data_IF_209019033127
#
_entry.id   IF_209019033127
#
_cell.length_a   1.000
_cell.length_b   1.000
_cell.length_c   1.000
_cell.angle_alpha   90.00
_cell.angle_beta   90.00
_cell.angle_gamma   90.00
#
_symmetry.space_group_name_H-M   'P 1'
#
loop_
_entity.id
_entity.type
_entity.pdbx_description
1 polymer ?
#
# COMPACT_ATOMS: atom_id res chain seq x y z
N UNK A 1 -16.27 -1.65 -18.74
CA UNK A 1 -15.62 -2.53 -18.71
C UNK A 1 -15.67 -4.06 -19.52
N UNK A 2 -14.63 -3.76 -20.46
CA UNK A 2 -15.03 -5.12 -21.18
C UNK A 2 -14.84 -6.46 -20.31
N UNK A 3 -15.14 -8.09 -20.24
CA UNK A 3 -14.62 -8.75 -19.05
C UNK A 3 -13.01 -9.23 -19.58
N UNK A 4 -12.83 -9.08 -20.20
CA UNK A 4 -10.93 -9.43 -20.80
C UNK A 4 -10.65 -8.30 -19.71
N UNK A 5 -10.68 -7.39 -20.22
CA UNK A 5 -9.47 -6.40 -19.23
C UNK A 5 -9.73 -6.46 -17.58
N UNK A 6 -10.77 -6.66 -17.06
CA UNK A 6 -11.19 -6.86 -15.78
C UNK A 6 -10.58 -8.38 -15.63
N UNK A 7 -10.97 -9.61 -16.37
CA UNK A 7 -10.10 -10.95 -15.92
C UNK A 7 -8.68 -10.66 -15.91
N UNK A 8 -7.77 -9.77 -16.63
CA UNK A 8 -6.49 -9.38 -16.53
C UNK A 8 -6.05 -8.27 -15.28
N UNK A 9 -6.96 -7.33 -14.94
CA UNK A 9 -7.14 -6.53 -14.23
C UNK A 9 -6.40 -8.21 -12.66
N UNK A 10 -7.51 -8.60 -12.57
CA UNK A 10 -7.97 -9.64 -11.28
C UNK A 10 -6.77 -10.76 -11.35
N UNK A 11 -6.06 -11.25 -12.79
CA UNK A 11 -4.95 -11.98 -12.81
C UNK A 11 -3.66 -11.39 -12.61
N UNK A 12 -3.87 -9.65 -12.57
CA UNK A 12 -2.37 -8.81 -12.22
C UNK A 12 -2.40 -8.44 -10.80
N UNK A 13 -3.49 -8.47 -10.19
CA UNK A 13 -3.66 -8.67 -8.52
C UNK A 13 -2.94 -9.80 -7.53
N UNK A 14 -3.84 -10.77 -8.50
CA UNK A 14 -2.90 -12.24 -7.66
C UNK A 14 -1.36 -12.18 -7.90
N UNK A 15 -1.16 -12.32 -9.63
CA UNK A 15 0.14 -12.55 -9.39
C UNK A 15 1.32 -11.82 -8.86
N UNK A 16 0.56 -10.33 -8.58
CA UNK A 16 1.65 -9.33 -7.49
C UNK A 16 1.43 -9.82 -6.81
N UNK A 17 0.39 -10.24 -5.73
CA UNK A 17 0.56 -11.07 -4.58
C UNK A 17 1.43 -12.12 -3.92
N UNK A 18 1.22 -13.34 -5.44
CA UNK A 18 1.77 -14.22 -5.14
C UNK A 18 3.62 -14.13 -5.44
N UNK A 19 4.03 -12.78 -5.56
CA UNK A 19 5.24 -12.09 -6.57
C UNK A 19 6.10 -12.50 -7.33
N UNK A 20 4.91 -12.79 -8.49
CA UNK A 20 5.31 -13.03 -9.46
C UNK A 20 5.21 -11.39 -10.42
N UNK A 21 5.87 -10.37 -9.91
CA UNK A 21 5.87 -9.18 -10.08
C UNK A 21 5.66 -8.89 -11.97
N UNK A 22 6.73 -9.64 -12.64
CA UNK A 22 6.67 -9.24 -13.85
C UNK A 22 5.42 -9.94 -14.55
N UNK A 23 5.00 -11.12 -14.20
CA UNK A 23 3.72 -11.54 -14.68
C UNK A 23 2.36 -10.64 -14.25
N UNK A 24 2.84 -10.07 -13.38
CA UNK A 24 1.87 -8.93 -12.52
C UNK A 24 1.77 -7.73 -14.12
N UNK A 25 2.58 -6.90 -13.69
CA UNK A 25 3.37 -5.71 -14.82
C UNK A 25 2.49 -6.36 -16.30
N UNK A 26 2.74 -7.29 -17.03
CA UNK A 26 2.85 -7.74 -17.96
C UNK A 26 0.66 -8.23 -18.11
N UNK A 27 0.61 -8.34 -17.40
CA UNK A 27 -0.74 -8.13 -17.41
C UNK A 27 -1.66 -7.15 -17.50
N UNK A 28 -1.34 -6.33 -16.37
CA UNK A 28 -1.87 -4.76 -16.91
C UNK A 28 -1.07 -3.73 -18.17
N UNK A 29 -0.18 -4.51 -18.41
CA UNK A 29 0.28 -3.69 -19.87
C UNK A 29 -1.05 -3.85 -20.77
N UNK A 30 -1.49 -5.69 -20.78
CA UNK A 30 -2.08 -6.10 -21.80
C UNK A 30 -3.59 -5.07 -22.10
N UNK A 31 -3.86 -5.07 -20.31
CA UNK A 31 -5.10 -4.47 -20.30
C UNK A 31 -5.57 -3.26 -20.30
N UNK A 32 -4.46 -2.64 -20.12
CA UNK A 32 -4.42 -0.82 -20.20
C UNK A 32 -4.34 -0.82 -22.02
N UNK A 33 -3.33 -1.88 -22.52
CA UNK A 33 -3.79 -2.11 -24.13
C UNK A 33 -5.48 -2.14 -24.72
N UNK A 34 -6.03 -2.89 -24.05
CA UNK A 34 -7.55 -2.96 -24.22
C UNK A 34 -8.18 -1.96 -23.80
N UNK A 35 -7.54 -1.20 -22.71
CA UNK A 35 -8.91 -0.29 -21.83
C UNK A 35 -8.24 0.92 -21.33
N UNK A 36 -7.37 1.38 -21.88
CA UNK A 36 -6.30 2.85 -21.98
C UNK A 36 -7.23 3.44 -19.92
N UNK A 37 -8.26 4.07 -20.46
CA UNK A 37 -8.79 4.86 -19.59
C UNK A 37 -9.45 4.12 -18.43
N UNK A 38 -9.59 2.75 -18.13
CA UNK A 38 -9.91 2.34 -17.20
C UNK A 38 -8.90 2.08 -16.40
N UNK A 39 -7.80 1.58 -17.02
CA UNK A 39 -6.20 1.63 -16.30
C UNK A 39 -5.48 2.59 -15.55
N UNK A 40 -6.74 3.73 -16.00
CA UNK A 40 -6.02 5.19 -15.33
C UNK A 40 -6.70 5.13 -14.15
N UNK A 41 -7.40 4.45 -13.37
CA UNK A 41 -7.94 4.62 -11.85
C UNK A 41 -7.17 3.40 -11.15
N UNK A 42 -7.35 4.04 -9.98
CA UNK A 42 -6.77 4.05 -8.86
C UNK A 42 -6.15 2.23 -8.42
N UNK A 43 -7.31 1.57 -8.37
CA UNK A 43 -6.63 -0.23 -8.30
C UNK A 43 -5.61 -0.35 -9.22
N UNK A 44 -5.73 0.17 -10.43
CA UNK A 44 -4.92 -0.76 -11.70
C UNK A 44 -3.03 0.06 -11.44
N UNK A 45 -3.40 1.29 -11.31
CA UNK A 45 -2.10 2.01 -10.89
C UNK A 45 -1.60 1.27 -9.54
N UNK A 46 -2.44 0.98 -8.73
CA UNK A 46 -1.51 0.93 -7.22
C UNK A 46 -1.30 -0.44 -7.42
N UNK A 47 -2.02 -1.62 -7.84
CA UNK A 47 -1.01 -2.96 -8.35
C UNK A 47 -0.33 -2.68 -9.03
N UNK A 48 0.37 -1.72 -10.36
CA UNK A 48 1.35 -1.40 -11.27
C UNK A 48 2.82 -0.96 -9.94
N UNK A 49 2.02 -0.10 -9.57
CA UNK A 49 3.15 0.49 -8.02
C UNK A 49 3.84 -0.61 -7.13
N UNK A 50 3.23 -1.77 -6.83
CA UNK A 50 2.82 -2.60 -5.92
C UNK A 50 3.89 -3.90 -6.93
N UNK A 51 3.37 -4.40 -7.80
CA UNK A 51 4.74 -5.08 -8.96
C UNK A 51 5.68 -4.05 -9.16
N UNK A 52 6.29 -2.93 -8.82
CA UNK A 52 7.28 -2.11 -9.60
C UNK A 52 8.38 -1.81 -8.44
N UNK A 53 7.31 -1.93 -7.12
CA UNK A 53 8.19 -2.40 -5.75
C UNK A 53 8.76 -3.47 -5.41
N UNK A 54 8.06 -4.71 -6.34
CA UNK A 54 8.42 -5.96 -5.38
C UNK A 54 9.54 -6.23 -6.34
N UNK A 55 9.58 -5.31 -7.75
CA UNK A 55 10.89 -5.56 -8.96
C UNK A 55 12.08 -4.59 -8.20
N UNK A 56 12.18 -4.06 -7.20
CA UNK A 56 13.01 -2.88 -6.84
C UNK A 56 13.58 -1.56 -7.55
N UNK A 57 12.12 -1.31 -8.51
CA UNK A 57 12.17 -0.38 -9.40
C UNK A 57 11.22 1.04 -8.54
N UNK A 58 11.68 1.43 -7.55
CA UNK A 58 11.48 2.03 -6.61
C UNK A 58 10.96 3.78 -6.95
N UNK A 59 11.76 4.29 -7.46
CA UNK A 59 11.27 5.33 -8.61
C UNK A 59 9.87 5.55 -9.23
N UNK A 60 10.19 4.31 -9.87
CA UNK A 60 8.53 4.14 -10.83
C UNK A 60 7.41 3.79 -10.30
N UNK A 61 7.48 2.88 -8.47
CA UNK A 61 6.89 2.56 -7.87
C UNK A 61 6.13 3.81 -7.12
N UNK A 62 6.92 4.86 -7.50
CA UNK A 62 6.68 6.19 -6.44
C UNK A 62 6.16 7.10 -7.40
N UNK A 63 6.15 7.06 -8.51
CA UNK A 63 5.56 8.06 -9.54
C UNK A 63 4.57 7.28 -9.61
N UNK A 64 3.93 5.97 -9.59
CA UNK A 64 2.51 5.15 -9.72
C UNK A 64 2.01 5.55 -7.99
N UNK A 65 1.99 5.65 -7.24
CA UNK A 65 1.90 5.75 -6.33
C UNK A 65 1.41 7.36 -5.58
N UNK A 66 2.04 7.93 -6.40
CA UNK A 66 2.19 9.54 -6.56
C UNK A 66 0.61 9.90 -7.42
N UNK A 67 0.66 9.54 -8.54
CA UNK A 67 -0.43 9.49 -9.89
C UNK A 67 -1.58 9.02 -8.97
N UNK A 68 -1.63 7.42 -8.25
CA UNK A 68 -2.84 7.36 -7.75
C UNK A 68 -3.54 7.79 -6.75
N UNK A 69 -2.74 8.56 -5.20
CA UNK A 69 -3.15 9.55 -4.52
C UNK A 69 -3.31 10.52 -5.15
N UNK A 70 -3.72 11.09 -6.19
CA UNK A 70 -3.92 12.86 -7.01
C UNK A 70 -5.16 12.71 -6.69
N UNK A 71 -5.65 11.65 -6.21
CA UNK A 71 -7.46 11.83 -6.33
C UNK A 71 -7.59 10.42 -5.45
N UNK A 72 -7.44 10.80 -4.21
CA UNK A 72 -8.24 9.43 -3.01
C UNK A 72 -9.59 9.27 -3.05
N UNK A 73 -9.35 8.06 -3.32
CA UNK A 73 -11.06 8.13 -2.69
C UNK A 73 -10.91 7.20 -1.46
N UNK A 74 -12.36 7.80 -0.44
CA UNK A 74 -12.44 7.41 0.85
C UNK A 74 -12.50 6.03 0.81
N UNK A 75 -11.05 5.10 0.52
CA UNK A 75 -11.37 3.43 0.68
C UNK A 75 -10.44 3.08 1.18
N UNK A 76 -10.68 1.51 1.22
CA UNK A 76 -9.32 0.71 1.58
C UNK A 76 -8.01 0.87 0.72
N UNK A 77 -8.62 1.27 -0.88
CA UNK A 77 -7.54 1.22 -1.33
C UNK A 77 -6.03 2.76 -1.06
N UNK A 78 -7.00 3.99 -0.41
CA UNK A 78 -6.34 4.83 -0.63
C UNK A 78 -5.00 4.41 0.62
N UNK A 79 -5.54 3.66 1.38
CA UNK A 79 -4.93 3.37 2.33
C UNK A 79 -3.52 2.23 2.26
N UNK A 80 -4.10 1.44 1.02
CA UNK A 80 -2.66 0.20 1.23
C UNK A 80 -1.76 1.73 0.03
N UNK A 81 -2.62 2.32 -0.30
CA UNK A 81 -1.73 3.07 -1.33
C UNK A 81 -0.76 4.34 -0.81
N UNK A 82 -1.13 4.74 0.29
CA UNK A 82 -0.27 5.23 1.28
C UNK A 82 0.81 4.39 2.17
N UNK A 83 0.50 3.04 2.48
CA UNK A 83 1.27 2.55 2.78
C UNK A 83 2.05 2.07 2.01
N UNK A 84 2.21 1.73 1.06
CA UNK A 84 2.99 1.08 -0.13
C UNK A 84 4.08 2.49 -0.70
N UNK A 85 3.59 3.29 -1.10
CA UNK A 85 4.64 4.56 -0.97
C UNK A 85 5.53 5.09 0.20
N UNK A 86 4.82 4.74 1.77
CA UNK A 86 6.19 4.86 2.91
C UNK A 86 6.80 4.01 2.30
N UNK A 87 6.75 2.64 2.09
CA UNK A 87 7.70 1.66 1.68
C UNK A 87 8.67 2.16 0.70
N UNK A 88 7.75 2.27 -0.47
CA UNK A 88 8.80 2.95 -1.55
C UNK A 88 10.07 3.92 -1.06
N UNK A 89 9.13 4.79 -0.35
CA UNK A 89 9.91 6.27 -0.08
C UNK A 89 11.04 5.63 1.06
N UNK A 90 10.93 4.63 1.76
CA UNK A 90 12.12 4.07 3.20
C UNK A 90 13.09 3.26 2.09
N UNK A 91 12.40 2.58 0.98
CA UNK A 91 13.60 1.92 0.46
C UNK A 91 13.90 3.05 -0.64
N UNK A 92 13.88 4.08 -0.54
CA UNK A 92 14.51 5.43 -1.27
C UNK A 92 15.50 6.35 -0.25
N UNK A 93 15.34 5.99 0.91
CA UNK A 93 15.95 6.73 2.37
C UNK A 93 15.12 8.09 2.33
N UNK A 94 14.06 8.18 1.64
CA UNK A 94 13.64 9.19 2.55
C UNK A 94 12.62 9.55 3.10
N UNK A 95 13.09 9.14 4.64
CA UNK A 95 12.44 8.34 5.79
C UNK A 95 11.67 9.72 6.42
N UNK A 96 11.44 10.58 6.25
CA UNK A 96 10.67 11.60 6.82
C UNK A 96 9.07 11.83 5.70
N UNK A 97 9.28 11.95 4.59
CA UNK A 97 8.30 11.74 3.52
C UNK A 97 7.41 9.97 3.75
N UNK A 98 8.54 8.75 4.09
CA UNK A 98 7.68 7.73 4.60
C UNK A 98 6.82 7.81 5.89
N UNK A 99 7.32 8.12 6.73
CA UNK A 99 6.75 8.72 8.27
C UNK A 99 5.56 9.25 7.79
N UNK A 100 5.66 10.14 7.37
CA UNK A 100 4.23 10.83 6.84
C UNK A 100 3.23 10.58 6.36
N UNK A 101 3.60 9.21 5.35
CA UNK A 101 2.56 8.55 4.76
C UNK A 101 2.01 7.39 5.63
N UNK A 102 2.83 6.98 6.39
CA UNK A 102 2.78 5.79 7.33
C UNK A 102 1.38 6.68 8.13
N UNK A 103 1.86 7.65 8.99
CA UNK A 103 0.77 8.48 9.83
C UNK A 103 -0.48 8.94 9.23
N UNK A 104 -0.52 9.57 7.63
CA UNK A 104 -1.53 9.07 6.70
C UNK A 104 -2.08 7.89 6.84
N UNK A 105 -1.73 6.68 6.66
CA UNK A 105 -2.78 5.73 6.21
C UNK A 105 -3.45 5.26 7.96
N UNK A 106 -2.53 5.33 9.01
CA UNK A 106 -2.90 5.53 10.37
C UNK A 106 -4.27 5.83 10.33
N UNK A 107 -3.92 7.18 10.15
CA UNK A 107 -5.30 7.70 10.32
C UNK A 107 -6.50 7.62 9.71
N UNK A 108 -6.32 7.32 8.51
CA UNK A 108 -7.34 7.03 7.74
C UNK A 108 -7.95 5.88 8.25
N UNK A 109 -6.75 4.55 8.61
CA UNK A 109 -7.57 3.78 9.25
C UNK A 109 -8.31 3.96 10.72
N UNK A 110 -8.08 4.79 11.34
CA UNK A 110 -8.28 4.47 12.92
C UNK A 110 -9.90 5.54 12.39
N UNK A 111 -9.60 6.60 11.69
CA UNK A 111 -11.17 7.25 10.88
C UNK A 111 -11.94 6.37 10.91
N UNK A 112 -11.88 5.44 9.35
CA UNK A 112 -12.50 4.47 9.13
C UNK A 112 -13.19 2.59 10.24
N UNK A 113 -12.27 3.02 11.02
CA UNK A 113 -13.10 1.83 11.86
C UNK A 113 -13.75 2.97 13.38
N UNK A 114 -13.82 4.08 13.16
CA UNK A 114 -14.68 4.80 14.33
C UNK A 114 -15.67 4.95 13.45
N UNK A 115 -15.74 4.94 12.10
CA UNK A 115 -17.22 5.27 11.27
C UNK A 115 -17.82 3.56 11.17
N UNK A 116 -17.24 2.16 11.04
CA UNK A 116 -17.65 1.52 11.21
C UNK A 116 -17.66 0.93 9.54
N UNK A 117 -16.60 1.80 8.68
CA UNK A 117 -16.51 1.07 7.06
C UNK A 117 -15.67 0.37 7.30
N UNK A 118 -14.55 -0.07 7.97
CA UNK A 118 -13.26 -0.85 7.84
C UNK A 118 -13.56 -2.01 8.81
N UNK A 119 -13.54 -3.29 8.05
CA UNK A 119 -13.59 -4.50 9.44
C UNK A 119 -12.70 -4.16 10.41
N UNK A 120 -12.82 -4.91 11.07
CA UNK A 120 -12.17 -5.64 13.03
C UNK A 120 -11.02 -6.41 12.33
N UNK A 121 -11.13 -7.17 11.61
CA UNK A 121 -10.16 -8.08 10.71
C UNK A 121 -8.89 -7.89 10.27
N UNK A 122 -8.01 -7.44 11.70
CA UNK A 122 -6.92 -6.70 11.43
C UNK A 122 -5.18 -7.10 11.41
N UNK A 123 -5.04 -7.23 10.56
CA UNK A 123 -3.67 -8.03 10.59
C UNK A 123 -2.89 -7.17 9.29
N UNK A 124 -3.45 -5.82 9.06
CA UNK A 124 -2.78 -4.82 8.14
C UNK A 124 -2.22 -4.06 9.37
N UNK A 125 -2.61 -3.32 10.48
CA UNK A 125 -2.50 -2.75 10.91
C UNK A 125 -1.15 -2.56 11.90
N UNK A 126 -0.97 -3.73 12.18
CA UNK A 126 0.77 -4.41 12.81
C UNK A 126 1.65 -3.78 12.13
N UNK A 127 1.77 -4.50 10.74
CA UNK A 127 2.35 -4.38 9.62
C UNK A 127 2.87 -2.40 9.58
N UNK A 128 1.87 -1.73 9.42
CA UNK A 128 1.85 -0.41 9.37
C UNK A 128 2.41 0.14 10.15
N UNK A 129 2.44 -0.38 11.74
CA UNK A 129 3.23 -0.28 12.96
C UNK A 129 4.68 -0.18 12.85
N UNK A 130 4.99 -1.41 12.18
CA UNK A 130 6.37 -1.75 12.26
C UNK A 130 7.24 -0.98 11.17
N UNK A 131 6.09 -0.99 10.30
CA UNK A 131 7.12 -0.26 8.59
C UNK A 131 7.44 1.62 9.59
N UNK A 132 6.12 2.08 9.74
CA UNK A 132 6.54 3.22 10.42
C UNK A 132 7.86 3.23 11.87
N UNK A 133 7.53 2.16 12.32
CA UNK A 133 8.76 2.01 13.47
C UNK A 133 10.14 1.42 13.12
N UNK A 134 10.44 0.81 11.84
CA UNK A 134 11.63 1.13 10.81
C UNK A 134 11.79 2.03 10.18
N UNK A 135 10.73 3.24 9.48
CA UNK A 135 11.49 4.25 9.21
C UNK A 135 11.87 5.41 10.14
N UNK A 136 11.48 5.20 11.24
CA UNK A 136 11.64 5.87 11.91
C UNK A 136 12.92 5.85 12.68
N UNK A 137 13.35 4.12 12.69
CA UNK A 137 14.87 3.80 13.41
C UNK A 137 16.04 4.47 12.36
N UNK A 138 15.48 4.49 11.03
CA UNK A 138 16.45 5.21 9.83
C UNK A 138 16.39 6.49 10.11
N UNK A 139 15.51 7.36 10.57
CA UNK A 139 15.47 8.53 10.39
C UNK A 139 15.30 8.93 12.27
N UNK A 140 16.57 7.90 12.63
CA UNK A 140 16.86 8.40 14.39
C UNK A 140 16.09 8.60 15.25
N UNK A 141 15.06 8.38 15.33
CA UNK A 141 14.04 9.09 16.11
C UNK A 141 13.58 7.57 16.66
N UNK A 142 14.55 7.05 17.52
CA UNK A 142 14.34 5.70 18.31
C UNK A 142 13.47 5.74 19.35
N UNK A 143 12.77 6.88 20.15
CA UNK A 143 11.85 6.62 20.92
C UNK A 143 10.55 6.52 20.57
N UNK A 144 10.16 7.22 19.71
CA UNK A 144 8.94 6.84 18.68
C UNK A 144 8.96 5.80 18.14
N UNK A 145 9.90 5.08 17.43
CA UNK A 145 9.86 3.75 16.97
C UNK A 145 9.53 2.71 18.09
N UNK A 146 10.16 2.78 18.97
CA UNK A 146 9.63 1.98 20.40
C UNK A 146 8.27 1.99 20.94
N UNK A 147 7.61 2.98 20.72
CA UNK A 147 6.31 3.05 20.62
C UNK A 147 5.37 2.42 19.63
N UNK A 148 5.66 2.46 18.16
CA UNK A 148 5.37 2.23 17.17
C UNK A 148 5.27 0.26 17.03
N UNK A 149 6.35 -0.17 17.73
CA UNK A 149 6.71 -1.51 17.90
C UNK A 149 5.43 -1.91 18.83
N UNK A 150 5.67 -1.51 19.84
CA UNK A 150 4.73 -1.99 21.26
C UNK A 150 3.29 -1.99 20.80
N UNK A 151 2.77 -1.17 19.62
CA UNK A 151 1.69 -0.92 19.27
C UNK A 151 1.51 -1.98 18.11
N UNK A 152 2.44 -2.18 17.50
CA UNK A 152 2.40 -3.75 16.70
C UNK A 152 2.15 -4.80 17.19
N UNK A 153 2.84 -5.02 18.57
CA UNK A 153 2.22 -5.94 19.26
C UNK A 153 1.29 -6.15 20.11
N UNK A 154 0.97 -4.97 20.66
CA UNK A 154 -0.41 -4.69 20.85
C UNK A 154 -1.90 -5.29 19.89
N UNK A 155 -1.27 -5.06 18.44
CA UNK A 155 -2.10 -4.97 17.45
C UNK A 155 -2.21 -6.91 17.10
N UNK A 156 -1.05 -7.11 17.14
CA UNK A 156 -0.90 -8.61 17.05
C UNK A 156 -1.57 -9.40 18.12
N UNK A 157 -1.31 -8.76 19.47
CA UNK A 157 -1.95 -9.66 20.46
C UNK A 157 -3.67 -9.96 20.31
N UNK A 158 -4.02 -8.11 20.10
CA UNK A 158 -5.85 -8.03 19.67
C UNK A 158 -6.52 -8.89 18.70
N UNK A 159 -5.71 -9.22 17.72
CA UNK A 159 -6.02 -10.02 16.45
C UNK A 159 -6.12 -11.48 17.14
N UNK A 160 -5.85 -12.00 17.90
CA UNK A 160 -5.55 -13.76 18.23
C UNK A 160 -6.41 -13.93 19.27
N UNK A 161 -7.63 -13.09 19.79
CA UNK A 161 -8.49 -12.95 20.60
C UNK A 161 -9.64 -12.66 19.89
N UNK A 162 -10.30 -12.71 18.70
CA UNK A 162 -11.59 -12.19 18.21
C UNK A 162 -11.79 -13.37 17.25
#
# INVERSE_FOLDING_TARGET
>A
MSNDAEELLQKALEETEDGNFEEGLAALDKAFELEPDYFNQFVPINTRGSALLGLERYEEALAMYDQALEQPEDSFDTYTGLRNKGLTLSALEKYEAAIECHNQALEWYETSVKEGKALRDRDDLAPLWDDKGWALINFDEYDEAMICFDKAIEWRVFSYFL
#
